data_IF_621653229998
#
_entry.id   IF_621653229998
#
_cell.length_a   1.000
_cell.length_b   1.000
_cell.length_c   1.000
_cell.angle_alpha   90.00
_cell.angle_beta   90.00
_cell.angle_gamma   90.00
#
_symmetry.space_group_name_H-M   'P 1'
#
loop_
_entity.id
_entity.type
_entity.pdbx_description
1 polymer ?
#
# COMPACT_ATOMS: atom_id res chain seq x y z
N UNK A 1 6.58 -8.66 -16.87
CA UNK A 1 7.67 -7.52 -15.91
C UNK A 1 7.58 -7.83 -14.61
N UNK A 2 9.21 -9.04 -14.72
CA UNK A 2 9.03 -8.43 -12.74
C UNK A 2 10.14 -7.35 -11.86
N UNK A 3 10.12 -6.75 -11.02
CA UNK A 3 11.01 -6.01 -10.23
C UNK A 3 12.13 -6.66 -9.37
N UNK A 4 13.09 -6.10 -9.69
CA UNK A 4 14.16 -6.60 -8.57
C UNK A 4 13.85 -6.34 -6.85
N UNK A 5 14.36 -7.02 -6.08
CA UNK A 5 13.48 -6.90 -4.94
C UNK A 5 14.30 -5.61 -4.42
N UNK A 6 15.37 -5.08 -4.92
CA UNK A 6 15.70 -3.62 -4.36
C UNK A 6 14.43 -2.88 -4.96
N UNK A 7 14.21 -2.94 -6.40
CA UNK A 7 13.42 -2.01 -6.81
C UNK A 7 12.26 -2.25 -6.52
N UNK A 8 11.84 -3.16 -5.92
CA UNK A 8 10.57 -3.56 -4.78
C UNK A 8 10.03 -2.31 -3.24
N UNK A 9 11.56 -2.98 -3.25
CA UNK A 9 11.89 -1.82 -1.75
C UNK A 9 11.89 -0.43 -1.73
N UNK A 10 12.21 -0.19 -2.71
CA UNK A 10 12.34 1.58 -3.04
C UNK A 10 11.33 2.14 -3.00
N UNK A 11 10.68 1.47 -4.38
CA UNK A 11 9.07 1.88 -4.89
C UNK A 11 8.22 1.56 -3.73
N UNK A 12 8.01 1.07 -2.91
CA UNK A 12 7.38 1.09 -1.32
C UNK A 12 8.09 2.45 -0.66
N UNK A 13 8.88 2.42 -0.20
CA UNK A 13 9.86 3.72 0.61
C UNK A 13 9.33 4.92 -0.75
N UNK A 14 9.29 5.15 -1.42
CA UNK A 14 9.03 6.26 -2.32
C UNK A 14 7.13 6.56 -2.20
N UNK A 15 6.65 5.56 -2.00
CA UNK A 15 5.07 5.86 -2.45
C UNK A 15 4.95 5.95 -0.61
N UNK A 16 5.76 5.49 0.35
CA UNK A 16 5.03 5.98 1.77
C UNK A 16 5.55 8.18 1.86
N UNK A 17 6.64 7.84 1.35
CA UNK A 17 6.74 9.20 1.63
C UNK A 17 6.03 10.42 0.78
N UNK A 18 5.14 9.89 -0.32
CA UNK A 18 4.23 10.46 -1.21
C UNK A 18 2.68 10.47 -0.13
N UNK A 19 2.31 9.07 0.45
CA UNK A 19 0.99 9.04 1.23
C UNK A 19 0.78 9.94 2.30
N UNK A 20 2.43 9.75 2.95
CA UNK A 20 2.37 10.52 3.90
C UNK A 20 2.58 12.03 4.31
N UNK A 21 2.71 12.64 3.10
CA UNK A 21 2.60 14.24 2.69
C UNK A 21 1.03 14.10 2.19
N UNK A 22 0.75 13.61 1.53
CA UNK A 22 -0.75 13.52 1.10
C UNK A 22 -1.57 13.93 2.37
N UNK A 23 -1.89 12.91 3.20
CA UNK A 23 -2.45 13.06 4.43
C UNK A 23 -2.36 14.28 5.34
N UNK A 24 -0.46 14.46 5.21
CA UNK A 24 -0.54 16.15 6.03
C UNK A 24 -0.92 17.17 4.95
N UNK A 25 -0.76 17.43 3.35
CA UNK A 25 -1.23 18.55 3.18
C UNK A 25 -2.78 18.26 3.52
N UNK A 26 -3.85 17.18 2.87
CA UNK A 26 -4.76 17.22 3.36
C UNK A 26 -5.50 17.45 4.58
N UNK A 27 -4.92 17.23 5.60
CA UNK A 27 -5.03 17.34 7.17
C UNK A 27 -5.02 18.93 7.62
N UNK A 28 -4.23 19.52 7.02
CA UNK A 28 -3.46 20.51 6.93
C UNK A 28 -4.76 21.68 6.48
N UNK A 29 -4.76 21.23 5.17
CA UNK A 29 -6.07 21.93 4.58
C UNK A 29 -7.35 22.17 4.72
N UNK A 30 -7.98 20.69 5.71
CA UNK A 30 -9.04 20.22 6.31
C UNK A 30 -9.39 20.82 7.38
N UNK A 31 -8.07 21.15 8.35
CA UNK A 31 -8.37 21.57 9.88
C UNK A 31 -7.41 23.06 10.21
N UNK A 32 -6.52 23.15 9.29
CA UNK A 32 -6.06 24.83 9.55
C UNK A 32 -5.09 24.47 10.32
N UNK A 33 -4.52 23.61 10.72
CA UNK A 33 -3.32 23.35 12.25
C UNK A 33 -2.49 22.50 11.54
N UNK A 34 -1.58 23.18 11.29
CA UNK A 34 -0.22 22.22 11.35
C UNK A 34 0.21 21.13 12.49
N UNK A 35 -0.33 21.08 13.49
CA UNK A 35 -0.05 20.38 14.74
C UNK A 35 -1.03 19.11 14.79
N UNK A 36 -2.27 19.47 14.39
CA UNK A 36 -3.26 18.41 14.33
C UNK A 36 -2.96 17.67 12.84
N UNK A 37 -2.36 18.44 11.78
CA UNK A 37 -2.00 17.69 10.30
C UNK A 37 -0.87 16.33 10.20
N UNK A 38 -0.02 17.26 11.00
CA UNK A 38 1.17 16.31 11.84
C UNK A 38 0.85 15.03 12.73
N UNK A 39 -0.15 15.25 13.68
CA UNK A 39 -0.03 14.15 14.55
C UNK A 39 -0.56 13.21 13.71
N UNK A 40 -1.77 13.34 12.69
CA UNK A 40 -2.66 12.25 12.48
C UNK A 40 -1.92 12.09 11.28
N UNK A 41 -0.92 12.34 10.13
CA UNK A 41 0.27 11.85 9.73
C UNK A 41 1.41 10.38 9.69
N UNK A 42 1.66 11.50 11.17
CA UNK A 42 2.71 10.39 12.45
C UNK A 42 2.14 9.51 13.08
N UNK A 43 0.80 9.39 13.44
CA UNK A 43 0.37 7.92 14.10
C UNK A 43 -0.11 7.47 12.70
N UNK A 44 -0.66 7.64 11.92
CA UNK A 44 -0.90 6.70 10.33
C UNK A 44 0.37 6.02 10.20
N UNK A 45 1.49 6.74 10.32
CA UNK A 45 2.69 5.43 9.67
C UNK A 45 2.44 4.46 11.02
N UNK A 46 2.59 4.92 12.20
CA UNK A 46 2.55 3.86 13.07
C UNK A 46 1.49 2.54 12.80
N UNK A 47 0.39 2.80 13.27
CA UNK A 47 -0.84 2.50 13.19
C UNK A 47 -0.93 1.49 12.16
N UNK A 48 -0.46 1.88 10.94
CA UNK A 48 -0.78 1.11 9.58
C UNK A 48 0.63 0.28 9.20
N UNK A 49 1.35 0.24 9.93
CA UNK A 49 2.37 -0.54 9.92
C UNK A 49 2.06 -1.71 11.08
N UNK A 50 1.74 -1.48 11.88
CA UNK A 50 0.83 -2.52 12.96
C UNK A 50 -0.27 -3.09 12.13
N UNK A 51 -1.07 -2.76 12.13
CA UNK A 51 -2.36 -2.98 11.12
C UNK A 51 -1.93 -3.92 10.26
N UNK A 52 -0.80 -3.27 9.40
CA UNK A 52 -0.55 -4.12 8.18
C UNK A 52 0.32 -5.86 8.59
N UNK A 53 1.08 -5.28 9.64
CA UNK A 53 1.27 -6.86 10.38
C UNK A 53 0.49 -7.87 10.92
N UNK A 54 -0.33 -7.69 12.20
CA UNK A 54 -1.86 -7.89 12.44
C UNK A 54 -2.58 -8.51 11.25
N UNK A 55 -3.04 -7.77 9.90
CA UNK A 55 -3.78 -8.22 9.06
C UNK A 55 -3.19 -9.50 8.89
N UNK A 56 -2.11 -9.27 8.15
CA UNK A 56 -1.09 -10.67 7.56
C UNK A 56 -1.16 -11.35 8.53
N UNK A 57 -1.14 -10.95 9.89
CA UNK A 57 -0.94 -12.83 10.93
C UNK A 57 -2.01 -13.43 10.54
N UNK A 58 -3.39 -12.30 10.98
CA UNK A 58 -5.08 -13.32 10.92
C UNK A 58 -4.76 -13.72 9.86
N UNK A 59 -4.91 -13.61 8.79
CA UNK A 59 -4.64 -14.10 6.97
C UNK A 59 -3.79 -15.46 6.95
N UNK A 60 -2.68 -15.20 7.42
CA UNK A 60 -2.14 -16.58 7.80
C UNK A 60 -2.11 -17.48 8.51
N UNK A 61 -2.97 -17.36 8.88
CA UNK A 61 -4.10 -18.58 9.87
C UNK A 61 -5.25 -19.07 8.97
N UNK A 62 -5.55 -18.40 8.08
CA UNK A 62 -6.36 -18.72 7.24
C UNK A 62 -6.17 -19.32 6.04
N UNK A 63 -6.07 -20.90 6.07
CA UNK A 63 -5.75 -21.67 5.11
C UNK A 63 -6.39 -21.39 3.76
N UNK A 64 -7.48 -20.78 3.75
CA UNK A 64 -8.89 -20.48 2.51
C UNK A 64 -7.62 -19.97 1.48
N UNK A 65 -8.14 -20.63 -0.01
CA UNK A 65 -7.27 -20.02 -1.30
C UNK A 65 -5.95 -20.72 -1.10
N UNK A 66 -5.18 -21.04 -0.61
CA UNK A 66 -3.90 -21.75 -0.97
C UNK A 66 -4.10 -23.05 -1.42
N UNK A 67 -3.74 -22.89 -2.47
CA UNK A 67 -3.81 -24.28 -3.52
C UNK A 67 -2.45 -25.08 -2.97
N UNK A 68 -2.59 -26.39 -2.82
CA UNK A 68 -1.28 -27.34 -2.79
C UNK A 68 -0.29 -27.36 -3.63
N UNK A 69 -0.48 -26.74 -4.64
CA UNK A 69 0.37 -26.18 -5.91
C UNK A 69 1.74 -25.06 -5.09
N UNK A 70 1.48 -24.21 -4.10
CA UNK A 70 2.14 -23.10 -3.51
C UNK A 70 1.41 -22.11 -3.92
N UNK A 71 0.56 -22.18 -5.07
CA UNK A 71 0.00 -20.81 -5.65
C UNK A 71 -1.55 -20.26 -5.00
N UNK A 72 -1.77 -18.89 -4.96
CA UNK A 72 -2.57 -18.47 -3.88
C UNK A 72 -3.80 -18.09 -5.10
N UNK A 73 -5.20 -18.20 -4.68
CA UNK A 73 -6.40 -18.36 -5.62
C UNK A 73 -6.45 -16.68 -5.54
N UNK A 74 -6.63 -16.19 -6.88
CA UNK A 74 -7.12 -14.52 -7.27
C UNK A 74 -7.94 -14.23 -6.54
N UNK A 75 -8.98 -14.54 -5.82
CA UNK A 75 -10.07 -14.23 -4.99
C UNK A 75 -8.83 -13.57 -3.17
N UNK A 76 -7.98 -14.71 -3.39
CA UNK A 76 -7.77 -14.43 -2.15
C UNK A 76 -6.90 -13.17 -1.76
N UNK A 77 -6.61 -12.40 -2.83
CA UNK A 77 -5.34 -11.38 -2.98
C UNK A 77 -6.62 -10.06 -3.03
N UNK A 78 -7.93 -10.19 -3.64
CA UNK A 78 -8.57 -8.96 -3.64
C UNK A 78 -9.50 -8.96 -2.43
N UNK A 79 -9.94 -9.80 -1.83
CA UNK A 79 -10.31 -10.44 -0.51
C UNK A 79 -9.50 -9.07 0.60
N UNK A 80 -8.43 -9.86 0.46
CA UNK A 80 -7.31 -9.50 1.64
C UNK A 80 -6.99 -7.70 1.27
N UNK A 81 -6.70 -7.72 -0.02
CA UNK A 81 -6.64 -5.73 -0.26
C UNK A 81 -8.11 -4.80 -0.17
N UNK A 82 -9.10 -5.59 -0.04
CA UNK A 82 -10.30 -5.28 0.38
C UNK A 82 -10.21 -5.20 1.60
N UNK A 83 -10.46 -5.98 2.08
CA UNK A 83 -10.15 -6.08 3.92
C UNK A 83 -9.20 -4.84 4.71
N UNK A 84 -8.03 -5.13 4.09
CA UNK A 84 -7.17 -4.37 4.68
C UNK A 84 -7.55 -2.51 4.50
N UNK A 85 -8.17 -2.16 3.38
CA UNK A 85 -8.41 -1.20 3.00
C UNK A 85 -9.81 -0.12 3.77
N UNK A 86 -10.71 -1.34 4.42
CA UNK A 86 -11.73 -1.36 4.89
C UNK A 86 -10.99 -0.87 6.51
N UNK A 87 -10.10 -1.45 6.74
CA UNK A 87 -9.39 -1.07 8.41
C UNK A 87 -8.53 -0.23 8.31
N UNK A 88 -7.80 0.28 7.26
CA UNK A 88 -6.70 1.38 6.92
C UNK A 88 -7.20 2.33 6.76
N UNK A 89 -8.97 3.01 5.98
CA UNK A 89 -9.91 3.59 6.15
C UNK A 89 -10.60 4.22 7.97
N UNK A 90 -10.99 2.95 8.59
CA UNK A 90 -11.55 2.77 9.84
C UNK A 90 -10.33 3.42 10.58
N UNK A 91 -9.04 3.09 10.49
CA UNK A 91 -8.06 3.70 11.54
C UNK A 91 -7.70 5.31 11.09
N UNK A 92 -7.71 5.45 9.64
CA UNK A 92 -7.78 7.31 10.13
C UNK A 92 -8.67 7.65 10.16
N UNK A 93 -9.89 7.12 10.07
CA UNK A 93 -11.45 7.94 10.59
C UNK A 93 -10.77 8.41 12.00
N UNK A 94 -10.45 6.73 12.42
CA UNK A 94 -10.20 7.17 14.49
C UNK A 94 -9.07 8.05 15.05
N UNK A 95 -8.13 7.94 13.64
CA UNK A 95 -6.98 8.86 14.47
C UNK A 95 -7.43 10.53 14.30
N UNK A 96 -7.72 10.52 12.64
CA UNK A 96 -8.41 12.04 12.69
C UNK A 96 -9.53 12.72 13.65
N UNK A 97 -10.44 11.51 13.97
CA UNK A 97 -11.53 11.84 15.37
C UNK A 97 -10.48 12.37 16.85
N UNK A 98 -9.48 11.13 17.13
CA UNK A 98 -8.94 11.63 18.44
C UNK A 98 -8.23 12.26 18.49
N UNK A 99 -7.85 13.01 17.37
CA UNK A 99 -6.81 14.21 17.11
C UNK A 99 -7.56 15.43 17.51
N UNK A 100 -8.71 15.81 16.54
CA UNK A 100 -9.29 16.51 16.23
C UNK A 100 -10.58 16.82 17.27
N UNK A 101 -11.22 15.18 17.88
CA UNK A 101 -12.59 15.25 18.14
C UNK A 101 -13.80 15.85 17.12
N UNK A 102 -13.69 16.01 15.68
CA UNK A 102 -14.37 16.39 14.99
C UNK A 102 -15.07 15.31 14.12
N UNK A 103 -16.08 14.14 14.25
CA UNK A 103 -16.34 13.36 13.26
C UNK A 103 -16.52 13.50 11.84
N UNK A 104 -17.39 14.94 11.76
CA UNK A 104 -17.80 15.35 10.28
C UNK A 104 -16.12 15.64 9.68
N UNK A 105 -15.18 15.90 9.84
CA UNK A 105 -13.82 16.46 9.19
C UNK A 105 -13.12 15.41 9.52
N UNK A 106 -13.02 14.45 9.98
CA UNK A 106 -12.67 12.60 10.04
C UNK A 106 -13.23 11.84 8.83
N UNK A 107 -14.50 12.02 8.74
CA UNK A 107 -14.99 11.64 7.39
C UNK A 107 -14.89 12.16 6.27
N UNK A 108 -14.32 13.71 6.14
CA UNK A 108 -14.20 14.20 4.43
C UNK A 108 -12.66 14.00 4.75
N UNK A 109 -11.58 13.70 5.41
CA UNK A 109 -10.33 13.74 4.90
C UNK A 109 -10.52 12.53 5.08
N UNK A 110 -10.64 10.81 5.83
CA UNK A 110 -11.16 9.42 5.28
C UNK A 110 -11.42 9.65 3.53
N UNK A 111 -12.77 10.22 3.44
CA UNK A 111 -13.23 10.21 1.89
C UNK A 111 -12.37 10.35 1.18
N UNK A 112 -11.20 12.21 1.13
CA UNK A 112 -10.63 12.56 0.42
C UNK A 112 -9.57 12.27 -0.08
N UNK A 113 -8.61 11.11 0.86
CA UNK A 113 -7.86 10.29 0.91
C UNK A 113 -7.68 9.16 0.01
N UNK A 114 -8.98 8.51 0.17
CA UNK A 114 -9.42 7.39 -0.98
C UNK A 114 -9.50 8.09 -2.43
N UNK A 115 -9.35 9.39 -3.25
CA UNK A 115 -9.81 9.67 -3.82
C UNK A 115 -7.88 10.21 -4.71
N UNK A 116 -7.69 11.21 -3.43
CA UNK A 116 -6.45 11.25 -3.57
C UNK A 116 -5.40 10.48 -4.08
N UNK A 117 -5.14 9.57 -3.05
CA UNK A 117 -4.11 8.30 -2.89
C UNK A 117 -4.38 7.68 -4.28
N UNK A 118 -5.62 7.00 -4.64
CA UNK A 118 -6.15 6.67 -5.90
C UNK A 118 -5.43 7.29 -7.21
N UNK A 119 -5.40 8.80 -7.59
CA UNK A 119 -4.65 9.68 -8.39
C UNK A 119 -3.17 9.39 -8.35
N UNK A 120 -2.53 9.47 -7.32
CA UNK A 120 -1.40 9.65 -6.77
C UNK A 120 -0.21 8.35 -7.05
N UNK A 121 -1.20 7.23 -6.40
CA UNK A 121 -0.85 5.93 -6.79
C UNK A 121 -0.92 5.67 -8.38
N UNK A 122 -1.65 5.83 -9.21
CA UNK A 122 -1.47 6.12 -10.60
C UNK A 122 -0.49 6.55 -11.02
N UNK A 123 -0.04 7.91 -10.67
CA UNK A 123 0.86 8.81 -11.53
C UNK A 123 2.42 8.25 -10.38
N UNK A 124 2.35 8.09 -9.54
CA UNK A 124 3.87 7.95 -8.77
C UNK A 124 3.99 5.96 -9.74
N UNK A 125 3.18 4.91 -10.21
CA UNK A 125 3.09 4.17 -10.88
C UNK A 125 3.62 4.40 -12.35
N UNK A 126 3.44 5.45 -12.92
CA UNK A 126 3.37 6.16 -14.14
C UNK A 126 4.84 6.60 -14.32
N UNK A 127 5.19 7.32 -13.53
CA UNK A 127 6.70 7.87 -13.31
C UNK A 127 7.62 6.97 -13.02
N UNK A 128 7.38 5.76 -12.07
CA UNK A 128 8.08 4.90 -12.11
C UNK A 128 8.15 3.97 -13.22
N UNK A 129 7.06 4.09 -14.21
CA UNK A 129 7.72 2.75 -15.55
C UNK A 129 8.48 3.89 -16.03
N UNK A 130 9.08 4.92 -16.21
CA UNK A 130 9.88 5.90 -16.83
C UNK A 130 11.58 4.81 -16.53
N UNK A 131 11.27 4.77 -15.50
CA UNK A 131 12.76 4.19 -14.90
C UNK A 131 13.00 2.44 -15.01
N UNK A 132 14.18 3.00 -15.85
CA UNK A 132 14.74 1.80 -16.19
C UNK A 132 14.64 0.85 -15.38
N UNK A 133 15.70 1.25 -14.39
CA UNK A 133 16.66 0.56 -13.54
C UNK A 133 15.54 -0.70 -12.75
N UNK A 134 16.04 -1.82 -12.57
CA UNK A 134 15.67 -3.08 -12.00
C UNK A 134 14.51 -3.66 -12.55
N UNK A 135 14.07 -3.65 -13.78
CA UNK A 135 13.12 -4.16 -14.41
C UNK A 135 13.68 -5.52 -15.28
N UNK A 136 13.09 -6.56 -14.81
CA UNK A 136 13.40 -8.05 -15.31
C UNK A 136 12.30 -8.18 -16.69
N UNK A 137 12.68 -7.76 -17.80
CA UNK A 137 12.21 -8.57 -18.82
C UNK A 137 12.36 -10.14 -18.94
N UNK A 138 11.44 -11.20 -18.95
CA UNK A 138 11.83 -12.37 -19.37
C UNK A 138 11.72 -12.58 -20.90
N UNK A 139 12.46 -12.91 -21.21
CA UNK A 139 12.80 -13.29 -22.59
C UNK A 139 11.68 -14.14 -22.79
N UNK A 140 11.45 -14.19 -24.29
CA UNK A 140 10.23 -15.24 -24.79
C UNK A 140 11.35 -16.48 -25.14
N UNK A 141 10.40 -17.47 -24.32
CA UNK A 141 11.38 -19.29 -24.98
C UNK A 141 11.34 -19.50 -26.05
N UNK A 142 12.12 -19.01 -26.66
CA UNK A 142 12.66 -19.09 -27.82
C UNK A 142 14.04 -19.63 -27.91
N UNK A 143 14.54 -19.53 -27.22
CA UNK A 143 16.28 -19.13 -26.75
C UNK A 143 17.10 -20.13 -25.91
N UNK A 144 16.31 -21.36 -24.86
CA UNK A 144 16.51 -22.14 -24.08
C UNK A 144 17.50 -23.14 -24.81
N UNK A 145 19.08 -23.43 -24.34
CA UNK A 145 19.60 -24.39 -24.86
C UNK A 145 19.21 -25.97 -24.56
N UNK A 146 19.11 -27.19 -24.84
CA UNK A 146 18.85 -28.16 -24.71
C UNK A 146 19.72 -28.54 -23.88
N UNK A 147 19.15 -29.05 -22.34
CA UNK A 147 19.78 -29.80 -21.34
C UNK A 147 21.00 -29.69 -20.82
N UNK A 148 21.39 -29.32 -19.47
CA UNK A 148 21.91 -29.21 -18.56
C UNK A 148 21.81 -30.38 -18.33
N UNK A 149 23.37 -30.89 -18.03
CA UNK A 149 23.73 -32.35 -18.20
C UNK A 149 23.63 -32.52 -16.34
N UNK A 150 22.96 -33.69 -15.64
CA UNK A 150 22.92 -33.87 -14.27
C UNK A 150 24.65 -34.32 -13.53
N UNK A 151 25.07 -33.24 -12.62
CA UNK A 151 26.28 -34.05 -12.33
C UNK A 151 25.86 -34.30 -10.77
#
# INVERSE_FOLDING_TARGET
>A
MKDTKARSIVKGISWRAVASFDTFVLGYIIFGSVAHASAIAGFEILTKIALFFLHERIWNSIRAGRRDDGSVAPWRSLVKSISYRFFGSLDTTLLSFLVTGNIGNSFILSGTEVVTKVGFFYLHERAWSHVRWGRIYEKPCEECPDEVPAV
#
